data_IF_055524089433
#
_entry.id   IF_055524089433
#
_cell.length_a   1.000
_cell.length_b   1.000
_cell.length_c   1.000
_cell.angle_alpha   90.00
_cell.angle_beta   90.00
_cell.angle_gamma   90.00
#
_symmetry.space_group_name_H-M   'P 1'
#
loop_
_entity.id
_entity.type
_entity.pdbx_description
1 polymer ?
#
# COMPACT_ATOMS: atom_id res chain seq x y z
N UNK A 1 18.91 45.78 -9.29
CA UNK A 1 19.59 47.03 -10.09
C UNK A 1 20.78 46.75 -10.89
N UNK A 2 21.13 46.82 -11.86
CA UNK A 2 22.42 46.96 -12.50
C UNK A 2 23.39 47.04 -11.26
N UNK A 3 24.67 45.68 -11.36
CA UNK A 3 25.85 46.22 -11.66
C UNK A 3 26.98 44.62 -11.63
N UNK A 4 26.75 44.21 -12.61
CA UNK A 4 27.93 42.95 -13.29
C UNK A 4 27.87 42.81 -14.69
N UNK A 5 29.15 44.30 -15.28
CA UNK A 5 28.97 44.04 -16.99
C UNK A 5 30.61 44.21 -16.90
N UNK A 6 31.42 44.37 -16.28
CA UNK A 6 33.15 44.62 -15.97
C UNK A 6 33.94 43.86 -16.05
N UNK A 7 33.58 42.55 -16.07
CA UNK A 7 35.00 41.31 -15.83
C UNK A 7 34.82 40.84 -17.53
N UNK A 8 34.40 40.75 -18.39
CA UNK A 8 34.34 40.33 -19.49
C UNK A 8 35.65 41.08 -20.41
N UNK A 9 35.50 42.49 -20.26
CA UNK A 9 36.35 43.54 -21.01
C UNK A 9 37.71 43.02 -21.10
N UNK A 10 38.47 43.00 -19.74
CA UNK A 10 39.50 42.87 -19.50
C UNK A 10 39.89 41.48 -19.99
N UNK A 11 39.29 39.85 -20.04
CA UNK A 11 39.84 38.93 -21.04
C UNK A 11 39.79 39.31 -22.35
N UNK A 12 39.31 39.95 -22.46
CA UNK A 12 38.99 40.22 -24.45
C UNK A 12 40.24 40.66 -25.17
N UNK A 13 40.74 42.00 -23.94
CA UNK A 13 42.04 42.72 -23.91
C UNK A 13 43.20 41.95 -24.26
N UNK A 14 43.61 40.86 -23.72
CA UNK A 14 44.49 40.03 -23.97
C UNK A 14 44.77 39.40 -24.56
N UNK A 15 43.64 38.62 -25.28
CA UNK A 15 43.49 37.51 -26.57
C UNK A 15 43.85 38.58 -27.64
N UNK A 16 44.16 40.00 -27.96
CA UNK A 16 43.84 40.52 -29.01
C UNK A 16 45.28 41.39 -29.39
N UNK A 17 46.37 40.67 -27.80
CA UNK A 17 47.78 41.25 -28.20
C UNK A 17 48.53 39.73 -28.94
N UNK A 18 48.82 40.49 -30.43
CA UNK A 18 49.64 38.72 -30.66
C UNK A 18 51.45 39.51 -30.58
N UNK A 19 51.68 39.78 -29.85
CA UNK A 19 53.46 40.29 -29.01
C UNK A 19 53.35 40.71 -27.91
N UNK A 20 54.41 40.34 -27.64
CA UNK A 20 54.66 40.11 -25.74
C UNK A 20 55.32 41.58 -25.74
N UNK A 21 54.48 42.05 -24.55
CA UNK A 21 54.84 43.35 -24.30
C UNK A 21 56.53 43.80 -23.42
N UNK A 22 57.01 42.65 -23.03
CA UNK A 22 58.69 42.50 -22.63
C UNK A 22 59.57 43.07 -23.43
N UNK A 23 59.14 42.43 -24.95
CA UNK A 23 60.26 42.08 -25.77
C UNK A 23 59.69 42.31 -27.41
N UNK A 24 58.53 43.08 -27.54
CA UNK A 24 57.71 43.42 -28.89
C UNK A 24 57.93 42.52 -29.95
N UNK A 25 58.48 41.05 -29.26
CA UNK A 25 58.03 40.06 -30.43
C UNK A 25 56.71 38.92 -30.14
N UNK A 26 56.51 38.52 -31.51
CA UNK A 26 55.10 37.59 -31.74
C UNK A 26 55.20 36.25 -30.91
N UNK A 27 53.64 36.18 -30.11
CA UNK A 27 53.57 34.90 -29.47
C UNK A 27 54.27 34.04 -30.68
N UNK A 28 54.91 32.53 -30.23
CA UNK A 28 55.45 32.01 -30.80
C UNK A 28 54.75 30.20 -30.49
N UNK A 29 54.62 30.45 -28.95
CA UNK A 29 54.94 29.33 -28.05
C UNK A 29 53.66 29.40 -27.07
N UNK A 30 53.29 27.69 -26.45
CA UNK A 30 52.12 27.98 -25.82
C UNK A 30 52.92 26.67 -24.45
N UNK A 31 52.40 27.48 -23.12
CA UNK A 31 53.25 25.91 -21.94
C UNK A 31 51.68 25.35 -21.05
N UNK A 32 51.54 24.32 -21.64
CA UNK A 32 50.34 23.69 -20.76
C UNK A 32 50.27 23.65 -19.33
N UNK A 33 51.11 23.80 -19.23
CA UNK A 33 51.70 23.52 -17.34
C UNK A 33 50.96 24.64 -17.04
N UNK A 34 51.63 26.03 -17.51
CA UNK A 34 51.47 27.26 -17.18
C UNK A 34 50.48 28.46 -17.53
N UNK A 35 49.82 27.51 -18.74
CA UNK A 35 48.49 28.13 -19.88
C UNK A 35 48.87 29.30 -19.95
N UNK A 36 50.42 29.80 -20.89
CA UNK A 36 50.47 30.88 -20.72
C UNK A 36 51.85 30.89 -22.18
N UNK A 37 51.35 32.24 -22.93
CA UNK A 37 51.73 32.28 -24.56
C UNK A 37 52.55 33.33 -24.11
N UNK A 38 54.08 32.28 -25.34
CA UNK A 38 55.35 32.50 -24.65
C UNK A 38 56.15 33.46 -26.04
N UNK A 39 56.71 34.61 -26.05
CA UNK A 39 57.65 34.71 -27.17
C UNK A 39 58.87 33.66 -27.65
N UNK A 40 59.62 34.01 -28.54
CA UNK A 40 60.92 32.97 -28.68
C UNK A 40 61.84 33.58 -27.30
N UNK A 41 62.24 34.30 -26.94
CA UNK A 41 63.00 35.21 -25.84
C UNK A 41 62.36 34.44 -24.21
N UNK A 42 60.95 34.63 -24.30
CA UNK A 42 59.86 34.33 -23.65
C UNK A 42 60.34 32.48 -22.77
N UNK A 43 60.50 31.80 -24.18
CA UNK A 43 60.36 30.38 -24.31
C UNK A 43 61.98 30.20 -23.48
N UNK A 44 62.75 30.59 -24.21
CA UNK A 44 64.11 29.93 -23.75
C UNK A 44 64.49 30.12 -22.08
N UNK A 45 63.65 31.62 -21.58
CA UNK A 45 63.68 31.54 -20.27
C UNK A 45 62.98 31.29 -19.40
N UNK A 46 61.67 30.82 -20.35
CA UNK A 46 60.77 29.59 -19.23
C UNK A 46 61.65 28.53 -19.11
N UNK A 47 61.75 27.61 -20.47
CA UNK A 47 62.50 26.42 -20.40
C UNK A 47 63.64 26.39 -19.83
N UNK A 48 64.49 27.52 -19.35
CA UNK A 48 66.05 27.38 -18.02
C UNK A 48 65.57 27.41 -17.04
N UNK A 49 64.07 28.15 -16.19
CA UNK A 49 63.76 27.77 -15.42
C UNK A 49 63.04 26.68 -15.06
N UNK A 50 62.19 25.97 -15.87
CA UNK A 50 60.90 25.14 -16.02
C UNK A 50 61.46 23.87 -17.13
N UNK A 51 62.20 23.04 -16.87
CA UNK A 51 62.52 22.20 -17.93
C UNK A 51 61.42 21.07 -18.09
N UNK A 52 61.11 20.74 -16.96
CA UNK A 52 59.78 20.04 -16.79
C UNK A 52 58.31 20.29 -17.74
N UNK A 53 58.57 21.48 -18.18
CA UNK A 53 57.29 21.99 -19.03
C UNK A 53 57.06 21.69 -19.89
N UNK A 54 56.05 21.23 -20.21
CA UNK A 54 55.42 20.81 -21.83
C UNK A 54 55.33 22.03 -22.78
N UNK A 55 56.03 22.79 -23.39
CA UNK A 55 55.28 23.30 -24.32
C UNK A 55 55.94 23.33 -25.69
N UNK A 56 54.39 23.81 -26.58
CA UNK A 56 54.59 23.35 -28.23
C UNK A 56 54.10 24.53 -28.68
N UNK A 57 55.16 25.12 -29.86
CA UNK A 57 54.63 26.27 -30.79
C UNK A 57 53.50 26.13 -31.14
N UNK A 58 52.63 27.23 -31.81
CA UNK A 58 51.81 27.21 -32.04
C UNK A 58 51.34 26.94 -33.20
N UNK A 59 52.78 26.75 -34.35
CA UNK A 59 52.60 26.30 -35.75
C UNK A 59 52.25 24.72 -35.86
N UNK A 60 52.94 24.04 -34.83
CA UNK A 60 52.41 22.49 -34.61
C UNK A 60 51.19 22.26 -34.09
N UNK A 61 50.76 23.35 -32.76
CA UNK A 61 49.07 22.85 -32.51
C UNK A 61 48.21 23.35 -33.44
N UNK A 62 48.36 23.87 -34.46
CA UNK A 62 47.72 24.57 -35.57
C UNK A 62 47.31 23.18 -36.58
N UNK A 63 48.49 22.60 -36.83
CA UNK A 63 49.21 21.60 -38.02
C UNK A 63 48.39 20.70 -37.32
N UNK A 64 48.65 20.40 -35.83
CA UNK A 64 48.11 19.28 -34.75
C UNK A 64 46.35 18.87 -35.21
N UNK A 65 45.86 20.25 -35.17
CA UNK A 65 44.29 20.78 -35.17
C UNK A 65 43.58 20.13 -36.41
N UNK A 66 44.66 20.58 -37.35
CA UNK A 66 44.02 20.42 -39.29
C UNK A 66 43.94 19.34 -39.44
N UNK A 67 45.19 18.30 -38.89
CA UNK A 67 45.83 16.84 -38.79
C UNK A 67 44.52 16.21 -37.62
N UNK A 68 43.95 16.82 -37.18
CA UNK A 68 42.31 16.19 -36.24
C UNK A 68 41.44 15.96 -37.18
N UNK A 69 40.93 16.98 -38.90
CA UNK A 69 40.11 16.78 -39.44
C UNK A 69 40.70 15.55 -40.65
N UNK A 70 41.76 14.94 -40.99
CA UNK A 70 42.09 13.97 -41.92
C UNK A 70 42.76 12.91 -41.16
N UNK A 71 41.88 12.20 -39.75
CA UNK A 71 42.16 11.17 -39.74
C UNK A 71 43.33 10.83 -39.99
N UNK A 72 44.60 11.20 -39.81
CA UNK A 72 46.22 10.85 -39.44
C UNK A 72 46.32 10.40 -38.34
N UNK A 73 47.09 9.40 -37.83
CA UNK A 73 47.48 8.48 -36.17
C UNK A 73 49.12 9.32 -35.90
N UNK A 74 48.51 10.65 -35.93
CA UNK A 74 49.81 11.74 -34.25
C UNK A 74 49.15 11.54 -33.08
N UNK A 75 49.89 11.62 -32.45
CA UNK A 75 49.52 11.43 -31.16
C UNK A 75 49.51 12.61 -30.22
N UNK A 76 48.41 13.39 -30.94
CA UNK A 76 48.08 14.76 -30.40
C UNK A 76 47.07 15.44 -29.00
N UNK A 77 47.85 15.70 -28.01
CA UNK A 77 47.64 16.15 -26.51
C UNK A 77 45.86 16.80 -27.04
N UNK A 78 44.94 17.19 -27.93
CA UNK A 78 43.62 17.32 -27.74
C UNK A 78 42.88 15.83 -28.45
N UNK A 79 43.66 15.43 -28.64
CA UNK A 79 42.79 14.08 -29.56
C UNK A 79 43.11 13.30 -28.38
N UNK A 80 43.97 12.99 -27.21
CA UNK A 80 43.87 12.26 -26.45
C UNK A 80 42.99 12.57 -25.10
N UNK A 81 42.99 14.10 -25.17
CA UNK A 81 42.05 14.72 -24.33
C UNK A 81 40.46 14.29 -24.77
N UNK A 82 40.20 14.27 -25.71
CA UNK A 82 39.18 14.05 -26.10
C UNK A 82 38.41 12.46 -26.04
N UNK A 83 39.18 11.64 -26.05
CA UNK A 83 39.35 10.41 -25.89
C UNK A 83 38.90 10.16 -24.70
N UNK A 84 39.85 10.99 -23.62
CA UNK A 84 39.87 10.54 -22.28
C UNK A 84 39.09 10.60 -21.71
N UNK A 85 37.99 11.88 -21.81
CA UNK A 85 36.74 12.66 -22.28
C UNK A 85 36.02 11.75 -22.30
N UNK A 86 35.51 11.50 -23.36
CA UNK A 86 34.36 10.28 -24.13
C UNK A 86 34.73 9.31 -23.15
N UNK A 87 35.96 8.26 -23.04
CA UNK A 87 35.83 6.90 -22.44
C UNK A 87 35.82 6.92 -20.95
N UNK A 88 35.77 8.82 -20.25
CA UNK A 88 35.18 8.64 -19.11
C UNK A 88 33.58 8.95 -18.93
N UNK A 89 32.88 9.82 -20.25
CA UNK A 89 31.37 9.50 -20.40
C UNK A 89 31.29 8.61 -20.52
N UNK A 90 31.47 7.53 -21.12
CA UNK A 90 31.17 6.08 -21.63
C UNK A 90 30.86 5.67 -20.34
N UNK A 91 31.90 5.26 -19.55
CA UNK A 91 32.02 4.55 -17.81
C UNK A 91 31.34 5.34 -17.03
N UNK A 92 31.30 6.85 -17.09
CA UNK A 92 29.59 7.34 -16.42
C UNK A 92 28.48 7.00 -16.27
N UNK A 93 28.14 6.67 -17.84
CA UNK A 93 26.86 6.57 -18.78
C UNK A 93 26.82 4.85 -18.20
N UNK A 94 27.49 4.18 -18.52
CA UNK A 94 27.43 2.28 -18.09
C UNK A 94 27.59 2.71 -16.07
N UNK A 95 27.88 2.81 -15.84
CA UNK A 95 27.81 3.06 -14.27
C UNK A 95 26.06 3.64 -13.87
N UNK A 96 25.75 4.75 -14.62
CA UNK A 96 23.91 5.14 -14.34
C UNK A 96 23.13 4.15 -14.95
N UNK A 97 23.08 3.66 -15.96
CA UNK A 97 22.74 2.76 -16.33
C UNK A 97 22.34 1.19 -15.52
N UNK A 98 23.64 1.11 -14.89
CA UNK A 98 23.94 -0.30 -13.55
C UNK A 98 23.10 -0.05 -12.60
N UNK A 99 23.56 1.29 -12.35
CA UNK A 99 22.20 1.84 -10.76
C UNK A 99 20.99 1.92 -11.48
N UNK A 100 20.36 2.22 -12.41
CA UNK A 100 19.29 2.27 -13.20
C UNK A 100 18.71 0.31 -12.58
N UNK A 101 19.51 -0.21 -13.24
CA UNK A 101 18.72 -1.46 -13.31
C UNK A 101 19.31 -2.24 -11.82
N UNK A 102 20.07 -1.69 -11.11
CA UNK A 102 20.05 -2.13 -9.55
C UNK A 102 18.41 -1.47 -8.91
N UNK A 103 18.29 -0.32 -8.94
CA UNK A 103 16.94 0.46 -8.42
C UNK A 103 15.66 -0.15 -8.86
N UNK A 104 15.44 -0.88 -10.11
CA UNK A 104 14.61 -1.41 -10.70
C UNK A 104 14.74 -3.17 -10.00
N UNK A 105 15.66 -3.34 -9.93
CA UNK A 105 15.95 -5.35 -9.34
C UNK A 105 15.08 -4.77 -7.82
N UNK A 106 15.43 -3.57 -6.93
CA UNK A 106 15.13 -3.66 -5.59
C UNK A 106 13.61 -3.33 -5.44
N UNK A 107 12.79 -2.59 -6.69
CA UNK A 107 11.57 -2.91 -6.84
C UNK A 107 10.72 -3.86 -7.08
N UNK A 108 11.59 -4.99 -8.04
CA UNK A 108 11.01 -5.85 -8.38
C UNK A 108 10.47 -6.92 -6.89
N UNK A 109 12.20 -6.59 -6.21
CA UNK A 109 12.04 -7.58 -4.82
C UNK A 109 11.18 -7.29 -3.82
N UNK A 110 10.56 -5.84 -3.49
CA UNK A 110 9.55 -5.45 -2.50
C UNK A 110 8.28 -6.01 -3.45
N UNK A 111 8.01 -5.80 -4.25
CA UNK A 111 7.42 -6.27 -5.45
C UNK A 111 6.22 -7.65 -4.86
N UNK A 112 7.33 -8.61 -5.26
CA UNK A 112 7.12 -9.90 -5.13
C UNK A 112 7.02 -10.08 -3.37
N UNK A 113 7.42 -9.52 -2.55
CA UNK A 113 7.45 -9.65 -1.43
C UNK A 113 5.84 -9.17 -0.95
N UNK A 114 5.47 -8.28 -1.27
CA UNK A 114 3.98 -7.40 -1.20
C UNK A 114 2.69 -8.13 -1.74
N UNK A 115 3.16 -8.91 -3.22
CA UNK A 115 2.57 -9.81 -3.75
C UNK A 115 2.04 -11.39 -2.64
N UNK A 116 3.19 -11.49 -1.88
CA UNK A 116 3.24 -13.07 -1.20
C UNK A 116 2.83 -12.56 0.08
N UNK A 117 2.48 -11.65 0.73
CA UNK A 117 1.67 -11.21 1.34
C UNK A 117 0.49 -10.67 1.91
N UNK A 118 0.21 -10.36 0.13
CA UNK A 118 -1.13 -9.80 -0.22
C UNK A 118 -1.91 -11.58 -0.32
N UNK A 119 -1.65 -12.11 -0.83
CA UNK A 119 -1.73 -13.60 -0.64
C UNK A 119 -2.31 -14.50 0.41
N UNK A 120 -1.02 -14.25 1.75
CA UNK A 120 -1.59 -14.83 2.63
C UNK A 120 -2.35 -14.08 3.78
N UNK A 121 -2.61 -13.35 3.71
CA UNK A 121 -3.55 -12.34 4.52
C UNK A 121 -4.64 -12.56 3.95
N UNK A 122 -5.13 -12.82 2.41
CA UNK A 122 -6.21 -13.44 2.04
C UNK A 122 -6.80 -14.91 2.43
N UNK A 123 -5.91 -15.72 2.24
CA UNK A 123 -5.61 -17.38 3.13
C UNK A 123 -6.26 -17.60 4.28
N UNK A 124 -5.50 -16.94 4.94
CA UNK A 124 -5.92 -16.07 6.28
C UNK A 124 -7.32 -15.68 6.36
N UNK A 125 -7.80 -14.78 6.15
CA UNK A 125 -8.84 -14.23 6.19
C UNK A 125 -10.45 -15.32 6.08
N UNK A 126 -9.88 -15.76 4.64
CA UNK A 126 -10.88 -16.46 4.16
C UNK A 126 -11.71 -17.78 4.96
N UNK A 127 -10.95 -18.32 5.63
CA UNK A 127 -12.07 -19.47 6.21
C UNK A 127 -12.43 -18.36 7.84
N UNK A 128 -11.58 -17.76 8.33
CA UNK A 128 -12.75 -16.83 9.70
C UNK A 128 -14.22 -15.84 9.17
N UNK A 129 -13.56 -15.24 7.64
CA UNK A 129 -15.12 -14.64 7.40
C UNK A 129 -16.05 -16.05 6.76
N UNK A 130 -15.75 -17.16 6.33
CA UNK A 130 -16.53 -18.39 5.73
C UNK A 130 -17.09 -18.64 7.22
N UNK A 131 -16.09 -18.96 8.57
CA UNK A 131 -16.87 -18.86 9.70
C UNK A 131 -17.93 -18.34 10.56
N UNK A 132 -17.71 -16.96 10.20
CA UNK A 132 -18.44 -15.90 10.67
C UNK A 132 -19.51 -15.46 9.94
N UNK A 133 -19.92 -16.23 8.57
CA UNK A 133 -21.22 -16.03 7.69
C UNK A 133 -21.79 -17.37 8.44
N UNK A 134 -21.03 -18.30 8.75
CA UNK A 134 -21.80 -19.45 9.02
C UNK A 134 -22.49 -19.36 10.60
N UNK A 135 -21.75 -18.57 11.47
CA UNK A 135 -22.30 -18.47 12.66
C UNK A 135 -23.28 -17.43 12.37
N UNK A 136 -23.61 -16.34 11.84
CA UNK A 136 -24.79 -15.61 11.48
C UNK A 136 -25.67 -16.29 10.74
N UNK A 137 -25.87 -17.14 10.20
CA UNK A 137 -26.54 -18.03 9.52
C UNK A 137 -27.60 -18.76 10.85
N UNK A 138 -26.54 -19.37 11.19
CA UNK A 138 -27.19 -19.95 12.72
C UNK A 138 -27.56 -19.16 13.39
N UNK A 139 -27.44 -18.47 13.84
CA UNK A 139 -28.03 -17.29 14.75
C UNK A 139 -29.46 -16.51 14.02
N UNK A 140 -29.22 -16.31 13.20
CA UNK A 140 -30.74 -16.08 11.65
C UNK A 140 -31.59 -17.52 12.38
N UNK A 141 -31.15 -18.64 12.06
CA UNK A 141 -32.22 -19.62 12.16
C UNK A 141 -32.69 -19.90 13.67
N UNK A 142 -32.07 -19.63 14.45
CA UNK A 142 -32.10 -19.69 15.97
C UNK A 142 -33.31 -18.84 16.60
N UNK A 143 -32.98 -17.21 15.96
CA UNK A 143 -33.77 -16.38 16.38
C UNK A 143 -35.06 -16.49 15.45
N UNK A 144 -35.36 -16.73 14.21
CA UNK A 144 -36.26 -17.14 13.78
C UNK A 144 -37.21 -18.26 14.42
N UNK A 145 -36.51 -19.27 14.89
CA UNK A 145 -37.15 -20.48 15.70
C UNK A 145 -37.78 -19.23 16.86
N UNK A 146 -36.81 -19.21 17.40
CA UNK A 146 -37.48 -18.38 18.72
C UNK A 146 -38.22 -17.42 18.77
N UNK A 147 -38.64 -16.42 17.27
CA UNK A 147 -39.93 -15.59 16.73
C UNK A 147 -41.06 -16.35 17.10
N UNK A 148 -40.88 -17.94 16.12
CA UNK A 148 -42.40 -18.74 16.11
C UNK A 148 -42.86 -18.55 17.44
N UNK A 149 -41.47 -19.52 18.47
CA UNK A 149 -42.48 -20.14 19.56
C UNK A 149 -43.20 -18.30 20.38
N UNK A 150 -42.45 -17.41 20.45
CA UNK A 150 -43.15 -16.65 21.21
C UNK A 150 -44.95 -16.11 20.09
N UNK A 151 -44.34 -16.21 18.98
CA UNK A 151 -45.87 -15.49 18.16
C UNK A 151 -46.90 -16.87 18.47
N UNK A 152 -46.52 -17.94 18.70
CA UNK A 152 -47.52 -19.08 19.49
C UNK A 152 -47.93 -18.63 21.05
N UNK A 153 -47.08 -18.19 21.84
CA UNK A 153 -47.14 -17.94 23.52
C UNK A 153 -48.32 -16.55 22.76
N UNK A 154 -47.93 -15.13 22.45
CA UNK A 154 -48.68 -14.30 22.39
C UNK A 154 -50.16 -14.63 21.53
N UNK A 155 -50.24 -15.31 20.54
CA UNK A 155 -51.72 -15.79 19.76
C UNK A 155 -52.21 -16.41 21.07
N UNK A 156 -51.62 -17.50 22.01
CA UNK A 156 -52.50 -17.78 23.42
C UNK A 156 -52.63 -16.71 24.36
N UNK A 157 -52.13 -16.27 24.29
CA UNK A 157 -52.48 -14.99 25.66
C UNK A 157 -53.50 -14.40 25.22
N UNK A 158 -53.06 -13.66 24.22
CA UNK A 158 -54.33 -12.66 23.52
C UNK A 158 -55.46 -13.16 23.59
N UNK A 159 -55.55 -14.50 23.02
CA UNK A 159 -57.30 -15.25 23.33
C UNK A 159 -57.56 -15.34 24.67
N UNK A 160 -56.79 -15.67 25.48
CA UNK A 160 -57.59 -15.41 27.29
C UNK A 160 -57.99 -14.90 27.59
N UNK A 161 -57.47 -13.78 27.71
CA UNK A 161 -57.56 -12.45 27.75
C UNK A 161 -58.74 -12.01 27.15
N UNK A 162 -59.31 -12.15 25.99
CA UNK A 162 -60.63 -11.91 24.82
C UNK A 162 -61.67 -12.61 25.57
N UNK A 163 -61.73 -13.52 26.60
CA UNK A 163 -62.89 -14.32 27.06
C UNK A 163 -63.43 -13.67 28.10
N UNK A 164 -62.71 -12.72 28.79
CA UNK A 164 -63.04 -12.03 30.36
C UNK A 164 -63.46 -10.44 29.81
N UNK A 165 -62.89 -9.84 28.78
CA UNK A 165 -63.37 -8.18 28.88
C UNK A 165 -64.59 -7.74 27.19
N UNK A 166 -65.66 -8.28 27.20
CA UNK A 166 -66.77 -7.22 26.44
C UNK A 166 -66.49 -6.33 28.06
N UNK A 167 -66.35 -4.78 27.42
CA UNK A 167 -66.54 -3.36 27.38
C UNK A 167 -65.48 -2.81 26.96
N UNK A 168 -66.00 -1.50 26.02
CA UNK A 168 -65.90 0.04 25.82
C UNK A 168 -64.50 -0.18 24.72
N UNK A 169 -65.15 0.39 23.54
CA UNK A 169 -64.34 1.41 22.81
C UNK A 169 -64.21 2.48 23.13
N UNK A 170 -62.47 2.49 23.19
CA UNK A 170 -62.17 4.09 23.18
C UNK A 170 -60.58 4.36 22.48
N UNK A 171 -61.10 5.28 21.64
CA UNK A 171 -60.06 5.41 20.32
C UNK A 171 -58.71 6.27 21.08
N UNK A 172 -57.55 5.97 20.95
CA UNK A 172 -56.67 6.40 21.09
C UNK A 172 -55.50 6.11 20.55
N UNK A 173 -55.26 6.93 19.31
CA UNK A 173 -54.31 7.04 17.88
C UNK A 173 -53.05 7.79 18.62
N UNK A 174 -51.89 6.80 19.32
CA UNK A 174 -51.24 7.77 19.16
C UNK A 174 -49.54 6.55 18.99
N UNK A 175 -49.50 6.43 17.45
CA UNK A 175 -48.34 5.93 16.93
C UNK A 175 -47.69 7.20 16.76
N UNK A 176 -46.99 6.54 17.77
CA UNK A 176 -45.13 7.23 17.95
C UNK A 176 -44.69 6.82 16.78
N UNK A 177 -44.27 7.84 15.91
CA UNK A 177 -43.51 7.32 14.46
C UNK A 177 -41.96 6.43 15.07
N UNK A 178 -41.82 5.43 15.26
CA UNK A 178 -40.71 4.51 15.28
C UNK A 178 -39.64 5.18 14.75
N UNK A 179 -38.69 5.86 15.08
CA UNK A 179 -37.13 5.82 14.02
C UNK A 179 -36.37 4.54 13.37
N UNK A 180 -36.18 5.12 12.50
CA UNK A 180 -35.60 4.24 11.74
C UNK A 180 -34.90 3.16 12.42
N UNK A 181 -34.40 2.30 12.49
CA UNK A 181 -34.39 0.74 13.39
C UNK A 181 -33.78 -0.05 12.84
N UNK A 182 -32.93 0.44 11.51
CA UNK A 182 -32.05 -0.74 10.60
C UNK A 182 -30.57 -1.07 11.56
N UNK A 183 -30.42 -0.12 12.10
CA UNK A 183 -29.13 -0.17 12.89
C UNK A 183 -28.91 -1.30 14.45
N UNK A 184 -30.68 -1.64 14.67
CA UNK A 184 -30.97 -2.34 15.62
C UNK A 184 -31.09 -4.38 15.47
N UNK A 185 -30.88 -4.56 14.01
CA UNK A 185 -30.66 -5.73 13.51
C UNK A 185 -29.12 -6.24 13.35
N UNK A 186 -28.29 -4.93 13.64
CA UNK A 186 -26.62 -5.69 13.21
C UNK A 186 -26.63 -7.00 14.07
N UNK A 187 -25.93 -8.02 13.85
CA UNK A 187 -25.34 -9.02 15.19
C UNK A 187 -24.58 -8.79 16.09
N UNK A 188 -24.03 -7.46 15.57
CA UNK A 188 -23.15 -6.77 17.14
C UNK A 188 -24.38 -6.31 18.13
N UNK A 189 -25.23 -5.79 17.93
CA UNK A 189 -26.03 -4.88 18.33
C UNK A 189 -27.36 -6.50 18.82
N UNK A 190 -27.34 -7.41 18.30
CA UNK A 190 -28.38 -8.55 18.64
C UNK A 190 -27.46 -9.21 20.01
N UNK A 191 -26.09 -9.59 19.70
CA UNK A 191 -25.09 -10.06 20.45
C UNK A 191 -24.80 -9.17 21.56
N UNK A 192 -25.14 -8.05 21.51
CA UNK A 192 -24.89 -7.11 23.19
C UNK A 192 -26.10 -6.86 23.86
N UNK A 193 -27.21 -7.42 23.09
CA UNK A 193 -28.58 -7.50 24.04
C UNK A 193 -29.10 -8.92 24.46
N UNK A 194 -27.87 -9.98 24.29
CA UNK A 194 -28.01 -11.08 24.62
C UNK A 194 -27.37 -11.10 25.97
N UNK A 195 -26.23 -10.35 25.70
CA UNK A 195 -24.90 -10.54 26.48
C UNK A 195 -25.90 -9.86 27.96
N UNK A 196 -26.13 -8.72 27.91
CA UNK A 196 -27.15 -7.60 28.99
C UNK A 196 -28.70 -8.84 29.74
N UNK A 197 -28.88 -9.73 28.84
CA UNK A 197 -30.46 -10.07 29.03
C UNK A 197 -29.82 -11.61 29.53
N UNK A 198 -30.06 -11.06 31.10
CA UNK A 198 -30.51 -12.49 31.78
C UNK A 198 -31.38 -12.25 32.87
N UNK A 199 -32.38 -12.36 32.58
CA UNK A 199 -33.43 -14.08 32.02
C UNK A 199 -33.68 -14.01 30.43
N UNK A 200 -33.61 -14.91 29.83
CA UNK A 200 -34.40 -15.16 28.56
C UNK A 200 -35.69 -14.11 28.27
N UNK A 201 -36.77 -13.98 29.56
CA UNK A 201 -37.60 -13.36 29.25
C UNK A 201 -37.11 -11.25 29.20
N UNK A 202 -36.02 -11.32 30.04
CA UNK A 202 -35.24 -9.93 29.75
C UNK A 202 -34.98 -9.52 28.58
N UNK A 203 -34.20 -10.32 27.39
CA UNK A 203 -34.25 -10.60 26.21
C UNK A 203 -35.42 -10.12 25.32
N UNK A 204 -36.56 -11.27 25.45
CA UNK A 204 -37.78 -11.03 24.79
C UNK A 204 -38.14 -9.79 24.96
N UNK A 205 -38.33 -9.30 26.25
CA UNK A 205 -38.94 -8.13 26.69
C UNK A 205 -38.25 -6.47 26.28
N UNK A 206 -36.61 -7.07 25.94
CA UNK A 206 -35.97 -5.22 25.37
C UNK A 206 -35.82 -5.56 23.58
N UNK A 207 -36.08 -7.14 23.20
CA UNK A 207 -36.12 -6.89 21.74
C UNK A 207 -37.62 -6.92 21.12
N UNK A 208 -38.38 -6.67 21.90
CA UNK A 208 -40.28 -6.98 21.56
C UNK A 208 -40.61 -6.05 20.53
N UNK A 209 -40.05 -5.09 20.37
CA UNK A 209 -40.45 -3.81 19.10
C UNK A 209 -39.44 -3.92 18.07
N UNK A 210 -38.43 -4.70 18.17
CA UNK A 210 -37.84 -4.81 17.25
C UNK A 210 -37.73 -6.36 16.45
N UNK A 211 -36.56 -7.42 16.87
CA UNK A 211 -36.67 -8.49 17.02
C UNK A 211 -37.79 -9.12 16.89
N UNK A 212 -38.56 -9.19 17.64
CA UNK A 212 -40.03 -10.12 18.32
C UNK A 212 -40.95 -9.10 17.43
N UNK A 213 -41.22 -8.16 17.32
CA UNK A 213 -42.43 -7.07 16.17
C UNK A 213 -43.31 -7.93 15.60
N UNK A 214 -44.51 -8.28 16.54
CA UNK A 214 -45.25 -9.30 15.57
C UNK A 214 -46.78 -8.26 15.29
N UNK A 215 -46.37 -7.03 14.33
CA UNK A 215 -47.68 -6.49 14.04
C UNK A 215 -48.61 -7.91 13.70
N UNK A 216 -49.93 -8.09 14.02
CA UNK A 216 -51.11 -8.65 13.11
C UNK A 216 -51.43 -8.75 11.96
N UNK A 217 -50.44 -7.68 11.21
CA UNK A 217 -50.53 -8.24 9.67
C UNK A 217 -49.65 -8.37 9.14
N UNK A 218 -48.62 -9.33 9.95
CA UNK A 218 -47.56 -10.52 9.09
C UNK A 218 -48.63 -11.62 8.73
N UNK A 219 -48.86 -11.50 7.41
CA UNK A 219 -49.81 -12.51 6.77
C UNK A 219 -50.41 -13.74 6.92
N UNK A 220 -49.04 -14.60 7.14
CA UNK A 220 -49.24 -16.06 7.81
C UNK A 220 -50.66 -16.11 8.90
N UNK A 221 -50.40 -15.43 10.25
CA UNK A 221 -51.25 -15.45 10.68
C UNK A 221 -52.93 -14.46 10.65
N UNK A 222 -52.59 -13.84 10.22
CA UNK A 222 -54.00 -12.85 10.33
C UNK A 222 -54.87 -13.71 9.20
N UNK A 223 -54.09 -14.57 7.79
CA UNK A 223 -54.66 -15.62 7.18
C UNK A 223 -55.53 -16.38 7.77
N UNK A 224 -54.77 -16.95 8.85
CA UNK A 224 -55.15 -18.08 9.31
C UNK A 224 -56.38 -17.93 10.48
N UNK A 225 -56.24 -17.01 11.06
CA UNK A 225 -57.29 -15.92 12.10
C UNK A 225 -58.47 -15.54 11.58
N UNK A 226 -58.48 -15.05 10.36
CA UNK A 226 -59.71 -14.98 9.66
C UNK A 226 -60.45 -15.89 9.01
N UNK A 227 -59.82 -16.75 8.75
CA UNK A 227 -60.54 -18.33 8.38
C UNK A 227 -61.34 -19.19 9.13
N UNK A 228 -60.87 -19.33 10.77
CA UNK A 228 -61.01 -20.15 11.40
C UNK A 228 -61.42 -19.87 12.57
N UNK A 229 -63.04 -20.04 13.31
CA UNK A 229 -63.81 -19.80 13.99
C UNK A 229 -62.98 -20.70 15.01
N UNK A 230 -62.60 -21.61 15.16
CA UNK A 230 -61.82 -22.40 16.45
C UNK A 230 -61.00 -22.23 16.72
N UNK A 231 -60.03 -21.65 17.93
CA UNK A 231 -59.26 -21.18 18.51
C UNK A 231 -58.05 -22.52 18.67
N UNK A 232 -58.74 -23.79 19.46
CA UNK A 232 -57.70 -25.11 19.46
C UNK A 232 -57.29 -25.04 17.93
N UNK A 233 -58.08 -25.15 16.72
CA UNK A 233 -57.59 -25.26 15.74
C UNK A 233 -56.58 -24.59 15.12
N UNK A 234 -56.26 -23.39 15.69
CA UNK A 234 -55.85 -21.81 15.31
C UNK A 234 -54.18 -22.36 15.83
N UNK A 235 -54.43 -22.39 17.30
CA UNK A 235 -52.88 -23.19 17.95
C UNK A 235 -52.88 -24.30 17.20
N UNK A 236 -53.63 -25.12 17.56
CA UNK A 236 -53.07 -26.81 16.80
C UNK A 236 -52.33 -26.70 15.47
N UNK A 237 -52.64 -25.24 14.37
CA UNK A 237 -52.04 -25.17 12.76
C UNK A 237 -50.79 -24.54 13.19
N UNK A 238 -50.90 -23.70 14.03
CA UNK A 238 -49.77 -22.70 14.38
C UNK A 238 -48.36 -23.68 15.43
N UNK A 239 -49.02 -24.83 15.59
CA UNK A 239 -47.97 -25.83 16.35
C UNK A 239 -47.59 -26.74 15.44
N UNK A 240 -48.67 -27.17 14.46
CA UNK A 240 -48.42 -28.29 13.20
C UNK A 240 -47.16 -27.11 12.28
N UNK A 241 -47.20 -26.04 12.11
CA UNK A 241 -46.52 -24.94 10.92
C UNK A 241 -45.26 -24.50 11.48
N UNK A 242 -45.15 -24.65 12.95
CA UNK A 242 -43.67 -23.93 13.89
C UNK A 242 -43.29 -26.12 13.79
N UNK A 243 -43.97 -26.97 13.81
CA UNK A 243 -43.41 -28.04 13.78
C UNK A 243 -42.90 -28.45 12.11
N UNK A 244 -43.87 -28.07 10.87
CA UNK A 244 -43.18 -28.61 10.04
C UNK A 244 -42.17 -27.60 9.26
N UNK A 245 -41.87 -26.53 9.91
CA UNK A 245 -40.23 -25.31 9.50
C UNK A 245 -39.35 -25.22 10.34
N UNK A 246 -39.46 -26.25 11.93
CA UNK A 246 -38.62 -26.29 12.69
C UNK A 246 -38.02 -27.69 13.19
N UNK A 247 -38.96 -28.99 13.00
CA UNK A 247 -38.87 -30.25 13.56
C UNK A 247 -37.89 -30.85 12.63
N UNK A 248 -37.88 -30.48 11.55
CA UNK A 248 -36.68 -31.28 10.33
C UNK A 248 -35.73 -30.85 11.03
N UNK A 249 -35.43 -30.02 11.65
CA UNK A 249 -34.00 -29.22 11.97
C UNK A 249 -33.76 -30.14 13.72
N UNK A 250 -33.60 -31.33 13.55
CA UNK A 250 -32.93 -31.94 14.14
C UNK A 250 -31.50 -30.88 14.99
N UNK A 251 -31.66 -30.22 15.48
CA UNK A 251 -30.47 -29.70 16.50
C UNK A 251 -29.65 -30.98 17.28
N UNK A 252 -29.25 -31.75 16.98
CA UNK A 252 -28.38 -32.69 17.58
C UNK A 252 -28.08 -32.67 19.10
N UNK A 253 -29.08 -32.01 20.03
CA UNK A 253 -28.67 -31.67 21.32
C UNK A 253 -27.61 -32.58 22.05
N UNK A 254 -27.70 -34.62 21.58
CA UNK A 254 -26.79 -35.23 22.46
C UNK A 254 -25.47 -35.09 21.72
N UNK A 255 -24.46 -33.94 22.13
CA UNK A 255 -22.85 -34.22 22.27
C UNK A 255 -22.54 -33.40 20.98
N UNK A 256 -23.18 -32.73 20.44
CA UNK A 256 -22.54 -31.98 19.35
C UNK A 256 -23.24 -30.12 19.58
N UNK A 257 -22.87 -29.91 21.02
CA UNK A 257 -22.49 -28.45 20.89
C UNK A 257 -20.96 -28.55 20.11
N UNK A 258 -21.11 -28.70 18.97
CA UNK A 258 -20.23 -28.00 18.14
C UNK A 258 -19.19 -27.05 18.59
N UNK A 259 -18.64 -27.53 19.90
CA UNK A 259 -16.90 -26.42 20.54
C UNK A 259 -16.13 -26.29 19.17
N UNK A 260 -17.10 -25.76 18.13
CA UNK A 260 -16.38 -24.94 17.14
C UNK A 260 -15.66 -23.35 17.93
N UNK A 261 -14.67 -23.89 18.75
CA UNK A 261 -13.88 -22.95 19.36
C UNK A 261 -12.87 -23.21 18.22
N UNK A 262 -13.03 -23.09 17.27
CA UNK A 262 -11.78 -23.35 16.04
C UNK A 262 -10.99 -22.30 16.32
N UNK A 263 -10.37 -22.54 17.16
CA UNK A 263 -8.97 -21.40 17.87
C UNK A 263 -7.98 -21.21 16.62
N UNK A 264 -8.50 -20.13 15.60
CA UNK A 264 -8.00 -19.66 14.54
C UNK A 264 -6.49 -19.14 15.32
N UNK A 265 -5.54 -20.00 15.20
CA UNK A 265 -4.07 -19.68 15.75
C UNK A 265 -3.45 -19.35 14.36
N UNK A 266 -2.64 -18.02 14.19
CA UNK A 266 -1.88 -17.65 13.29
C UNK A 266 -0.44 -18.50 13.51
N UNK A 267 -0.27 -19.40 12.83
CA UNK A 267 1.03 -20.27 12.88
C UNK A 267 1.74 -19.61 11.67
N UNK A 268 2.84 -19.02 11.46
CA UNK A 268 3.52 -18.67 10.60
C UNK A 268 4.38 -20.03 10.21
N UNK A 269 4.64 -20.79 9.40
CA UNK A 269 5.53 -21.98 8.74
C UNK A 269 7.42 -21.49 8.62
N UNK A 270 8.22 -22.25 9.19
CA UNK A 270 8.94 -21.99 9.40
C UNK A 270 9.78 -21.37 7.72
N UNK A 271 8.90 -22.14 6.30
CA UNK A 271 9.20 -21.87 5.21
C UNK A 271 8.70 -20.58 5.08
N UNK A 272 7.74 -20.02 5.16
CA UNK A 272 7.39 -18.58 5.18
C UNK A 272 8.42 -17.60 5.46
N UNK A 273 9.20 -17.98 6.88
CA UNK A 273 9.71 -17.64 7.24
C UNK A 273 11.51 -17.54 6.75
N UNK A 274 11.59 -18.52 5.77
CA UNK A 274 13.03 -18.86 4.91
C UNK A 274 12.90 -17.78 3.74
N UNK A 275 11.90 -17.76 2.96
CA UNK A 275 10.61 -17.24 1.84
C UNK A 275 11.68 -15.67 2.03
N UNK A 276 11.17 -15.34 3.19
CA UNK A 276 11.35 -13.88 3.70
C UNK A 276 12.25 -13.58 3.81
N UNK A 277 13.55 -14.52 4.48
CA UNK A 277 15.03 -14.41 4.49
C UNK A 277 15.15 -14.46 3.44
N UNK A 278 15.38 -15.04 2.05
CA UNK A 278 15.91 -15.53 0.87
C UNK A 278 15.82 -14.06 0.24
N UNK A 279 14.26 -13.21 0.06
CA UNK A 279 14.31 -12.35 -0.41
C UNK A 279 14.82 -10.95 0.42
N UNK A 280 14.95 -10.88 1.56
CA UNK A 280 15.87 -9.61 1.68
C UNK A 280 17.16 -10.00 2.01
N UNK A 281 17.90 -10.71 1.89
CA UNK A 281 19.12 -11.30 1.67
C UNK A 281 19.74 -11.15 0.64
N UNK A 282 18.73 -11.49 -0.09
CA UNK A 282 19.17 -11.00 -1.78
C UNK A 282 19.28 -9.66 -1.98
N UNK A 283 18.89 -8.68 -0.91
CA UNK A 283 18.81 -7.50 -1.76
C UNK A 283 20.08 -7.09 -0.14
N UNK A 284 20.90 -7.70 0.60
CA UNK A 284 21.84 -7.23 1.96
C UNK A 284 23.20 -7.37 0.87
N UNK A 285 22.98 -8.48 0.04
CA UNK A 285 24.91 -8.85 -0.30
C UNK A 285 25.38 -8.38 -1.28
N UNK A 286 24.81 -7.24 -2.58
CA UNK A 286 25.29 -6.78 -2.94
C UNK A 286 25.89 -4.99 -2.50
N UNK A 287 25.41 -4.83 -1.59
CA UNK A 287 26.07 -3.45 -1.09
C UNK A 287 27.56 -3.02 -0.31
N UNK A 288 28.01 -4.24 -0.36
CA UNK A 288 29.44 -4.27 0.96
C UNK A 288 30.78 -3.54 -0.11
N UNK A 289 30.84 -3.48 -1.71
CA UNK A 289 31.51 -3.02 -2.12
C UNK A 289 32.04 -1.13 -2.77
N UNK A 290 31.85 -0.41 -1.65
CA UNK A 290 32.55 0.71 -1.36
C UNK A 290 33.90 1.24 -0.99
N UNK A 291 34.65 0.76 -1.26
CA UNK A 291 36.02 1.04 -0.48
C UNK A 291 36.17 2.96 -0.75
N UNK A 292 36.39 3.00 -0.15
CA UNK A 292 37.49 4.88 0.04
C UNK A 292 38.33 4.94 -0.48
N UNK A 293 39.19 5.77 -1.05
CA UNK A 293 40.76 6.13 -1.49
C UNK A 293 40.77 6.67 -0.56
N UNK A 294 41.54 6.29 0.83
CA UNK A 294 42.58 6.83 1.50
C UNK A 294 43.61 7.58 1.16
N UNK A 295 43.09 9.04 1.15
CA UNK A 295 44.33 9.78 1.32
C UNK A 295 45.27 10.14 2.18
N UNK A 296 45.79 9.59 2.60
CA UNK A 296 47.41 10.22 3.52
C UNK A 296 48.19 10.65 3.12
N UNK A 297 48.28 11.85 3.20
CA UNK A 297 49.11 12.72 3.42
C UNK A 297 49.93 13.68 4.38
N UNK A 298 50.41 12.92 5.18
CA UNK A 298 51.30 13.65 6.28
C UNK A 298 52.86 13.42 5.32
N UNK A 299 53.37 15.00 6.09
CA UNK A 299 55.00 15.09 5.81
C UNK A 299 55.14 15.70 4.48
#
# INVERSE_FOLDING_TARGET
>A
MNNNSNNNNNYINQITETKCSEHEKEFEYLCFICNSILCSKCFFNHYKSNKDHDVESIDEIKKNLNNLSNNNDSDNYIKNSINNNLTSINRLSNQYTSLGGKVTEISNHFEKLHNFLMVEEHRLKKPISIDQDTVKEDLDKQLNELKSIINIINFNNNNINKKEVELDDDDDQNKSKKEDTTDLYSISTIFKSIEQSQPVIDFIERNYDTLFYCNNNNNMIGDLTNNLNNFDTTILKLITLYNSQFKSIKIDHSNNVIDRSVKHEIIFKDTDLELIKEILQSVSLKNENFHSPTTSAES
#
